data_IF_599550370558
#
_entry.id   IF_599550370558
#
_cell.length_a   1.000
_cell.length_b   1.000
_cell.length_c   1.000
_cell.angle_alpha   90.00
_cell.angle_beta   90.00
_cell.angle_gamma   90.00
#
_symmetry.space_group_name_H-M   'P 1'
#
loop_
_entity.id
_entity.type
_entity.pdbx_description
1 polymer ?
#
# COMPACT_ATOMS: atom_id res chain seq x y z
N UNK A 1 26.15 -5.49 3.84
CA UNK A 1 27.54 -6.15 3.39
C UNK A 1 27.80 -4.86 2.01
N UNK A 2 28.79 -4.28 1.77
CA UNK A 2 29.39 -3.21 1.01
C UNK A 2 30.34 -3.75 0.11
N UNK A 3 30.26 -3.98 -1.49
CA UNK A 3 30.16 -4.92 -2.69
C UNK A 3 29.52 -5.11 -3.35
N UNK A 4 29.94 -5.14 -4.83
CA UNK A 4 29.21 -5.98 -5.69
C UNK A 4 29.16 -7.11 -5.68
N UNK A 5 27.36 -7.64 -6.08
CA UNK A 5 27.19 -9.26 -5.68
C UNK A 5 27.77 -9.61 -7.35
N UNK A 6 28.86 -10.32 -7.68
CA UNK A 6 28.66 -10.55 -9.13
C UNK A 6 28.65 -12.20 -9.06
N UNK A 7 27.86 -13.18 -9.72
CA UNK A 7 27.90 -14.52 -10.04
C UNK A 7 28.91 -14.58 -11.22
N UNK A 8 29.55 -15.71 -11.05
CA UNK A 8 30.23 -15.60 -12.69
C UNK A 8 28.83 -15.82 -13.80
N UNK A 9 29.45 -16.01 -15.18
CA UNK A 9 28.57 -16.27 -16.17
C UNK A 9 27.95 -17.15 -16.73
N UNK A 10 26.83 -17.76 -15.56
CA UNK A 10 25.83 -19.25 -15.60
C UNK A 10 24.35 -18.21 -14.72
N UNK A 11 23.54 -18.93 -14.82
CA UNK A 11 22.33 -19.01 -14.74
C UNK A 11 21.65 -19.09 -13.08
N UNK A 12 22.76 -18.90 -11.96
CA UNK A 12 23.11 -19.07 -11.15
C UNK A 12 22.08 -17.73 -10.34
N UNK A 13 21.41 -18.40 -9.03
CA UNK A 13 20.50 -17.44 -8.15
C UNK A 13 21.46 -17.41 -7.04
N UNK A 14 20.74 -16.01 -6.30
CA UNK A 14 21.27 -16.49 -4.93
C UNK A 14 20.00 -15.87 -4.14
N UNK A 15 20.51 -16.92 -3.12
CA UNK A 15 19.88 -17.32 -2.22
C UNK A 15 19.75 -16.76 -0.68
N UNK A 16 19.11 -15.47 -0.25
CA UNK A 16 18.72 -15.16 1.13
C UNK A 16 18.20 -15.58 1.91
N UNK A 17 18.88 -16.30 3.10
CA UNK A 17 17.66 -16.78 4.15
C UNK A 17 18.29 -16.71 5.52
N UNK A 18 17.63 -17.24 6.22
CA UNK A 18 18.20 -17.41 7.71
C UNK A 18 17.33 -16.56 8.70
N UNK A 19 17.38 -16.06 9.64
CA UNK A 19 16.27 -15.39 10.89
C UNK A 19 17.44 -13.70 10.89
N UNK A 20 18.33 -14.07 10.29
CA UNK A 20 18.82 -12.32 10.99
C UNK A 20 18.49 -11.38 9.75
N UNK A 21 18.53 -10.04 9.80
CA UNK A 21 18.74 -8.92 9.13
C UNK A 21 19.64 -8.62 8.26
N UNK A 22 19.71 -8.59 7.17
CA UNK A 22 20.75 -8.26 6.40
C UNK A 22 20.74 -6.98 5.33
N UNK A 23 21.69 -5.82 5.31
CA UNK A 23 21.52 -4.78 4.28
C UNK A 23 22.61 -4.97 3.44
N UNK A 24 22.14 -5.10 2.16
CA UNK A 24 23.18 -5.13 1.01
C UNK A 24 22.97 -3.43 0.39
N UNK A 25 23.95 -3.11 0.39
CA UNK A 25 24.25 -1.41 -0.27
C UNK A 25 25.28 -1.65 -1.53
N UNK A 26 25.70 -2.64 -2.31
CA UNK A 26 26.24 -3.10 -3.16
C UNK A 26 25.40 -2.77 -4.17
N UNK A 27 25.91 -2.71 -5.87
CA UNK A 27 24.63 -3.52 -6.65
C UNK A 27 25.04 -4.95 -6.84
N UNK A 28 23.59 -5.59 -7.14
CA UNK A 28 23.86 -7.35 -7.83
C UNK A 28 23.44 -7.22 -9.19
N UNK A 29 24.30 -7.16 -9.83
CA UNK A 29 24.66 -7.30 -11.22
C UNK A 29 24.81 -8.58 -11.59
N UNK A 30 24.40 -9.32 -12.69
CA UNK A 30 24.86 -9.47 -14.05
C UNK A 30 24.02 -9.74 -15.10
N UNK A 31 23.99 -10.21 -16.30
CA UNK A 31 23.54 -10.18 -17.54
C UNK A 31 22.53 -11.27 -18.23
N UNK A 32 23.08 -12.38 -16.75
CA UNK A 32 22.42 -13.92 -17.22
C UNK A 32 21.70 -14.72 -16.76
N UNK A 33 20.51 -13.77 -16.59
CA UNK A 33 19.53 -14.17 -15.76
C UNK A 33 19.31 -14.91 -14.53
N UNK A 34 20.51 -13.93 -13.04
CA UNK A 34 20.55 -14.56 -12.22
C UNK A 34 19.50 -14.11 -11.50
N UNK A 35 18.83 -15.08 -10.88
CA UNK A 35 17.49 -14.69 -10.30
C UNK A 35 17.94 -14.12 -8.49
N UNK A 36 17.62 -13.43 -7.70
CA UNK A 36 17.16 -13.58 -6.38
C UNK A 36 16.09 -13.72 -5.25
N UNK A 37 16.30 -14.78 -4.62
CA UNK A 37 15.48 -15.58 -3.57
C UNK A 37 15.73 -14.92 -2.48
N UNK A 38 14.22 -14.54 -1.57
CA UNK A 38 14.05 -14.01 -0.10
C UNK A 38 13.99 -15.33 0.44
N UNK A 39 13.72 -15.81 1.34
CA UNK A 39 13.51 -17.35 1.86
C UNK A 39 13.74 -16.79 3.30
N UNK A 40 13.67 -18.15 4.29
CA UNK A 40 14.14 -17.54 5.63
C UNK A 40 13.15 -16.19 6.48
N UNK A 41 12.96 -16.04 8.01
CA UNK A 41 12.13 -14.95 8.69
C UNK A 41 12.85 -13.90 8.72
N UNK A 42 14.14 -13.52 8.18
CA UNK A 42 14.63 -12.56 8.25
C UNK A 42 14.56 -11.24 7.63
N UNK A 43 14.98 -10.00 7.75
CA UNK A 43 15.07 -9.12 6.69
C UNK A 43 15.78 -8.90 5.19
N UNK A 44 15.69 -8.71 4.51
CA UNK A 44 16.80 -8.37 3.27
C UNK A 44 16.48 -7.00 2.94
N UNK A 45 17.35 -6.62 2.81
CA UNK A 45 17.25 -4.72 2.94
C UNK A 45 17.76 -4.61 1.01
N UNK A 46 17.65 -4.32 -0.27
CA UNK A 46 18.40 -4.00 -1.19
C UNK A 46 18.15 -2.13 -0.92
N UNK A 47 19.32 -1.81 -0.71
CA UNK A 47 19.75 -0.25 -0.66
C UNK A 47 20.43 0.39 -2.20
N UNK A 48 20.89 -0.09 -3.29
CA UNK A 48 21.59 -0.24 -4.68
C UNK A 48 19.99 -0.11 -5.26
N UNK A 49 19.79 1.56 -6.01
CA UNK A 49 18.91 1.49 -6.94
C UNK A 49 19.66 0.98 -8.63
N UNK A 50 21.18 0.74 -8.55
CA UNK A 50 21.03 0.21 -9.85
C UNK A 50 21.86 -1.64 -10.08
N UNK A 51 21.00 -2.27 -8.55
CA UNK A 51 21.11 -3.42 -9.25
C UNK A 51 20.29 -3.76 -10.48
N UNK A 52 21.02 -4.68 -11.09
CA UNK A 52 20.85 -4.85 -12.71
C UNK A 52 20.68 -6.45 -13.33
N UNK A 53 20.79 -7.11 -12.12
CA UNK A 53 20.13 -9.02 -12.61
C UNK A 53 18.87 -8.30 -13.83
N UNK A 54 18.72 -9.89 -14.18
CA UNK A 54 18.03 -10.13 -15.00
C UNK A 54 17.14 -11.18 -14.85
N UNK A 55 17.16 -11.94 -13.97
CA UNK A 55 16.36 -12.91 -13.45
C UNK A 55 15.16 -12.43 -12.26
N UNK A 56 14.41 -13.62 -12.36
CA UNK A 56 13.04 -13.35 -11.32
C UNK A 56 13.45 -13.16 -9.91
N UNK A 57 13.28 -11.96 -9.29
CA UNK A 57 12.87 -11.59 -7.88
C UNK A 57 12.06 -12.34 -7.26
N UNK A 58 12.36 -13.29 -6.07
CA UNK A 58 11.05 -14.42 -5.73
C UNK A 58 11.23 -14.41 -4.06
N UNK A 59 10.18 -14.18 -3.24
CA UNK A 59 10.08 -13.52 -1.86
C UNK A 59 9.36 -14.99 -1.50
N UNK A 60 9.61 -15.77 -0.92
CA UNK A 60 8.80 -16.87 -0.53
C UNK A 60 9.18 -17.58 1.18
N UNK A 61 9.51 -16.71 1.79
CA UNK A 61 9.30 -16.06 3.35
C UNK A 61 10.00 -14.85 4.04
N UNK A 62 9.94 -14.75 4.99
CA UNK A 62 10.27 -12.91 5.89
C UNK A 62 9.97 -11.91 4.80
N UNK A 63 11.38 -10.74 4.85
CA UNK A 63 10.85 -10.01 4.36
C UNK A 63 11.80 -8.99 3.31
N UNK A 64 11.74 -8.86 1.97
CA UNK A 64 12.29 -8.22 1.04
C UNK A 64 12.30 -6.74 1.19
N UNK A 65 12.93 -5.90 1.49
CA UNK A 65 12.69 -4.13 1.48
C UNK A 65 13.43 -4.11 0.31
N UNK A 66 12.64 -3.27 -0.49
CA UNK A 66 13.45 -2.92 -1.89
C UNK A 66 13.11 -1.58 -1.44
N UNK A 67 14.47 -0.81 -1.06
CA UNK A 67 14.68 0.49 -1.06
C UNK A 67 14.84 0.96 0.76
N UNK A 68 15.64 1.85 0.78
CA UNK A 68 15.08 2.52 2.46
C UNK A 68 15.46 4.19 2.06
N UNK A 69 14.65 4.73 2.25
CA UNK A 69 14.60 6.39 2.35
C UNK A 69 14.77 6.58 0.93
N UNK A 70 13.70 6.62 0.50
CA UNK A 70 13.22 6.27 -1.14
C UNK A 70 14.24 5.91 -1.70
N UNK A 71 15.68 5.24 -1.62
CA UNK A 71 16.69 4.30 -2.16
C UNK A 71 16.80 3.08 -2.60
N UNK A 72 16.73 2.81 -3.62
CA UNK A 72 16.93 1.01 -3.74
C UNK A 72 16.06 0.58 -4.90
N UNK A 73 16.66 -0.64 -5.54
CA UNK A 73 15.75 -1.04 -6.57
C UNK A 73 16.19 -2.47 -6.26
N UNK A 74 14.66 -3.32 -6.73
CA UNK A 74 14.83 -4.92 -7.95
C UNK A 74 15.84 -5.21 -8.99
N UNK A 75 16.08 -5.97 -9.36
CA UNK A 75 16.61 -6.53 -10.93
C UNK A 75 15.16 -6.02 -11.66
N UNK A 76 15.59 -6.34 -13.21
CA UNK A 76 14.62 -6.20 -14.02
C UNK A 76 13.73 -7.33 -14.57
N UNK A 77 14.17 -8.85 -14.09
CA UNK A 77 13.55 -10.15 -14.18
C UNK A 77 11.42 -9.39 -13.12
N UNK A 78 11.05 -10.65 -13.65
CA UNK A 78 9.71 -10.49 -12.70
C UNK A 78 9.79 -10.75 -11.44
N UNK A 79 8.51 -10.00 -10.51
CA UNK A 79 8.87 -10.24 -8.88
C UNK A 79 7.71 -10.89 -8.41
N UNK A 80 7.92 -11.81 -7.97
CA UNK A 80 6.81 -12.48 -6.80
C UNK A 80 6.67 -12.67 -5.43
N UNK A 81 5.91 -12.01 -5.06
CA UNK A 81 6.08 -12.55 -3.33
C UNK A 81 5.07 -13.54 -3.13
N UNK A 82 5.37 -15.01 -2.75
CA UNK A 82 4.61 -16.13 -2.40
C UNK A 82 4.04 -16.07 -1.11
N UNK A 83 3.37 -16.70 -0.64
CA UNK A 83 2.52 -17.05 0.74
C UNK A 83 3.57 -17.01 2.08
N UNK A 84 3.09 -15.73 2.67
CA UNK A 84 4.19 -16.14 4.53
C UNK A 84 5.68 -14.93 3.58
N UNK A 85 5.42 -14.51 2.45
CA UNK A 85 6.83 -13.80 2.07
C UNK A 85 5.99 -11.93 2.15
N UNK A 86 7.03 -11.08 2.44
CA UNK A 86 6.23 -9.96 2.32
C UNK A 86 7.29 -8.80 1.78
N UNK A 87 6.85 -8.11 0.95
CA UNK A 87 7.54 -6.94 0.21
C UNK A 87 7.23 -6.28 0.48
N UNK A 88 8.26 -5.00 1.01
CA UNK A 88 7.76 -3.79 1.71
C UNK A 88 9.32 -2.73 0.89
N UNK A 89 9.18 -1.11 1.52
CA UNK A 89 10.22 -0.30 1.50
C UNK A 89 9.18 0.74 0.81
N UNK A 90 10.55 1.64 0.09
CA UNK A 90 10.00 3.10 -0.86
C UNK A 90 11.04 3.02 -2.21
N UNK A 91 11.30 2.22 -2.45
CA UNK A 91 12.23 2.38 -3.83
C UNK A 91 11.65 1.49 -4.86
N UNK A 92 12.05 1.05 -5.91
CA UNK A 92 11.80 0.54 -7.28
C UNK A 92 11.51 -0.69 -7.44
N UNK A 93 10.19 -1.36 -7.77
CA UNK A 93 10.32 -2.79 -8.47
C UNK A 93 10.63 -2.61 -9.84
N UNK A 94 11.34 -3.07 -10.37
CA UNK A 94 11.74 -2.73 -11.73
C UNK A 94 11.15 -3.92 -12.53
N UNK A 95 10.41 -5.04 -12.38
CA UNK A 95 9.98 -6.01 -12.92
C UNK A 95 8.89 -5.27 -13.99
N UNK A 96 8.93 -6.20 -15.32
CA UNK A 96 7.87 -5.98 -16.14
C UNK A 96 6.85 -6.56 -15.44
N UNK A 97 6.64 -7.48 -14.61
CA UNK A 97 6.24 -8.22 -14.00
C UNK A 97 5.75 -8.02 -12.31
N UNK A 98 4.30 -8.12 -11.42
CA UNK A 98 4.52 -8.00 -10.02
C UNK A 98 3.61 -9.06 -10.05
N UNK A 99 3.74 -9.70 -9.00
CA UNK A 99 2.57 -10.60 -8.29
C UNK A 99 2.55 -11.17 -6.90
N UNK A 100 1.66 -10.60 -6.39
CA UNK A 100 1.52 -10.76 -4.96
C UNK A 100 0.68 -12.06 -5.04
N UNK A 101 0.78 -13.03 -3.90
CA UNK A 101 0.10 -14.39 -4.02
C UNK A 101 -0.72 -14.46 -2.71
N UNK A 102 -1.98 -15.59 -3.01
CA UNK A 102 -2.60 -15.95 -1.53
C UNK A 102 -1.22 -15.90 -0.50
N UNK A 103 -2.37 -15.09 0.66
CA UNK A 103 -1.24 -15.01 1.77
C UNK A 103 0.43 -14.60 1.75
N UNK A 104 0.63 -13.47 0.75
CA UNK A 104 1.83 -12.67 0.60
C UNK A 104 1.74 -11.12 1.08
N UNK A 105 2.26 -10.54 2.03
CA UNK A 105 1.84 -9.42 1.98
C UNK A 105 2.48 -7.82 1.43
N UNK A 106 1.91 -6.68 0.73
CA UNK A 106 2.82 -6.23 0.24
C UNK A 106 2.53 -4.49 0.90
N UNK A 107 3.62 -4.08 1.56
CA UNK A 107 3.83 -2.55 2.50
C UNK A 107 4.46 -1.71 1.89
N UNK A 108 3.98 -0.61 1.55
CA UNK A 108 4.48 0.95 1.17
C UNK A 108 5.31 1.31 2.09
N UNK A 109 6.66 2.09 2.15
CA UNK A 109 7.32 2.69 3.79
C UNK A 109 8.28 1.76 4.40
N UNK A 110 9.18 2.46 4.97
CA UNK A 110 10.32 2.01 5.61
C UNK A 110 10.01 1.32 6.61
N UNK A 111 9.28 1.28 7.27
CA UNK A 111 9.02 0.39 8.82
C UNK A 111 7.88 -0.48 8.85
N UNK A 112 7.77 -1.78 8.57
CA UNK A 112 7.33 -2.37 9.42
C UNK A 112 7.50 -2.66 10.61
N UNK A 113 6.91 -1.95 11.53
CA UNK A 113 6.62 -2.33 12.71
C UNK A 113 6.84 -3.47 12.95
N UNK A 114 7.45 -4.01 14.43
CA UNK A 114 7.13 -5.41 14.43
C UNK A 114 5.79 -6.39 14.65
N UNK A 115 5.02 -5.99 14.11
CA UNK A 115 4.14 -7.13 14.35
C UNK A 115 2.88 -7.58 12.87
N UNK A 116 2.88 -8.10 12.27
CA UNK A 116 1.58 -8.87 11.84
C UNK A 116 0.17 -9.19 12.42
N UNK A 117 -0.74 -8.47 12.43
CA UNK A 117 -1.96 -8.75 13.29
C UNK A 117 -2.39 -7.63 14.46
N UNK A 118 -2.53 -6.28 13.93
CA UNK A 118 -3.76 -5.55 14.67
C UNK A 118 -3.53 -4.82 15.83
N UNK A 119 -2.09 -3.91 15.31
CA UNK A 119 -1.63 -2.45 15.96
C UNK A 119 0.05 -2.16 15.97
N UNK A 120 0.51 -2.26 15.07
CA UNK A 120 1.91 -1.86 14.80
C UNK A 120 1.94 -0.33 14.50
N UNK A 121 3.09 0.15 15.21
CA UNK A 121 3.65 1.76 15.14
C UNK A 121 3.88 2.34 13.91
N UNK A 122 3.11 2.65 13.42
CA UNK A 122 3.78 3.29 12.33
C UNK A 122 4.79 4.72 13.32
N UNK A 123 5.81 4.79 12.72
CA UNK A 123 7.18 5.35 13.33
C UNK A 123 7.10 7.15 12.26
N UNK A 124 6.48 7.96 13.32
CA UNK A 124 6.44 9.52 12.16
C UNK A 124 7.58 9.46 11.48
N UNK A 125 7.74 9.51 9.93
CA UNK A 125 9.07 9.41 8.83
C UNK A 125 9.11 8.18 8.24
N UNK A 126 8.17 7.24 8.70
CA UNK A 126 8.64 5.96 8.01
C UNK A 126 7.85 5.84 6.40
N UNK A 127 7.34 6.37 5.99
CA UNK A 127 5.81 6.65 5.27
C UNK A 127 6.74 7.46 3.48
N UNK A 128 5.81 6.30 2.23
CA UNK A 128 6.73 6.91 1.32
C UNK A 128 6.22 6.36 0.43
N UNK A 129 6.61 6.16 -0.80
CA UNK A 129 5.91 6.03 -2.02
C UNK A 129 6.70 4.68 -2.26
N UNK A 130 6.17 2.76 -2.54
CA UNK A 130 6.72 1.99 -3.21
C UNK A 130 6.34 2.20 -4.55
N UNK A 131 7.43 1.95 -5.34
CA UNK A 131 7.30 2.41 -6.74
C UNK A 131 7.19 1.12 -7.64
N UNK A 132 6.58 0.55 -8.87
CA UNK A 132 6.89 -0.23 -9.67
C UNK A 132 6.66 0.31 -11.27
N UNK A 133 7.77 0.17 -11.57
CA UNK A 133 7.95 1.25 -12.62
C UNK A 133 9.24 0.16 -13.71
N UNK A 134 8.47 -0.66 -14.69
CA UNK A 134 9.76 -1.78 -15.52
C UNK A 134 10.65 -0.35 -15.97
N UNK A 135 11.68 -1.13 -16.78
CA UNK A 135 12.76 -0.42 -17.40
C UNK A 135 12.56 -0.26 -18.55
N UNK A 136 11.65 -1.21 -19.14
CA UNK A 136 10.98 -1.23 -20.65
C UNK A 136 9.43 -1.66 -20.93
N UNK A 137 9.08 -0.99 -21.45
CA UNK A 137 7.30 -1.43 -21.80
C UNK A 137 6.37 -0.97 -21.18
N UNK A 138 5.33 -1.61 -20.78
CA UNK A 138 4.49 -1.85 -20.25
C UNK A 138 4.62 -3.03 -18.66
N UNK A 139 3.64 -2.77 -17.45
CA UNK A 139 3.60 -3.57 -16.45
C UNK A 139 1.96 -4.44 -16.57
N UNK A 140 2.63 -5.63 -15.48
CA UNK A 140 1.28 -6.26 -15.45
C UNK A 140 1.65 -6.65 -13.82
N UNK A 141 0.71 -6.31 -13.11
CA UNK A 141 0.67 -5.69 -11.72
C UNK A 141 -0.87 -6.54 -11.06
N UNK A 142 -0.05 -7.88 -10.44
CA UNK A 142 -1.51 -8.27 -10.04
C UNK A 142 -1.29 -8.51 -8.88
N UNK A 143 -1.77 -7.74 -8.11
CA UNK A 143 -2.44 -8.35 -6.55
C UNK A 143 -3.83 -9.41 -6.09
N UNK A 144 -3.30 -10.49 -6.27
CA UNK A 144 -4.40 -11.38 -6.34
C UNK A 144 -5.20 -11.25 -4.91
N UNK A 145 -6.11 -12.16 -5.04
CA UNK A 145 -7.36 -12.70 -3.97
C UNK A 145 -7.03 -12.98 -2.74
N UNK A 146 -6.57 -12.68 -1.44
CA UNK A 146 -5.90 -13.16 -0.38
C UNK A 146 -4.42 -12.51 -0.26
N UNK A 147 -4.25 -11.97 -0.70
CA UNK A 147 -2.94 -11.33 -0.59
C UNK A 147 -2.97 -9.76 0.33
N UNK A 148 -2.04 -9.26 0.93
CA UNK A 148 -2.49 -7.87 1.59
C UNK A 148 -1.51 -6.85 1.61
N UNK A 149 -2.37 -5.86 1.21
CA UNK A 149 -1.70 -4.34 1.36
C UNK A 149 -1.57 -3.57 2.51
N UNK A 150 -0.45 -2.83 2.98
CA UNK A 150 -0.44 -2.63 4.23
C UNK A 150 0.12 -0.91 3.55
N UNK A 151 -0.65 -0.13 4.18
CA UNK A 151 -0.28 1.83 4.10
C UNK A 151 -0.51 2.13 5.03
N UNK A 152 0.53 2.97 5.62
CA UNK A 152 0.08 4.37 6.61
C UNK A 152 0.10 5.56 6.35
N UNK A 153 -1.20 5.82 6.65
CA UNK A 153 -1.07 7.88 6.93
C UNK A 153 -1.23 8.39 8.62
N UNK A 154 -1.06 9.81 7.75
CA UNK A 154 -0.84 10.81 8.88
C UNK A 154 -1.86 12.04 8.64
N UNK A 155 -2.26 13.13 9.84
CA UNK A 155 -2.56 13.81 9.41
C UNK A 155 -2.13 15.11 8.49
N UNK A 156 -2.82 15.69 7.60
CA UNK A 156 -1.99 16.66 6.48
C UNK A 156 -1.86 15.91 5.20
N UNK A 157 -1.76 14.78 4.77
CA UNK A 157 -2.35 14.11 3.75
C UNK A 157 -0.99 13.67 3.02
N UNK A 158 -0.40 13.08 4.49
CA UNK A 158 1.23 12.88 4.65
C UNK A 158 0.71 10.89 4.52
N UNK A 159 1.41 10.33 3.64
CA UNK A 159 1.53 8.52 3.79
C UNK A 159 1.82 7.81 2.69
N UNK A 160 1.93 6.86 3.12
CA UNK A 160 2.24 5.29 2.11
C UNK A 160 1.37 5.65 1.02
N UNK A 161 2.12 5.03 -0.01
CA UNK A 161 1.44 4.93 -1.71
C UNK A 161 1.83 3.87 -2.35
N UNK A 162 1.49 3.30 -3.31
CA UNK A 162 1.88 2.45 -3.98
C UNK A 162 1.93 3.25 -5.15
N UNK A 163 2.65 3.35 -5.96
CA UNK A 163 2.50 4.11 -7.26
C UNK A 163 3.22 3.15 -8.97
N UNK A 164 2.26 3.15 -9.66
CA UNK A 164 2.39 2.02 -10.84
C UNK A 164 2.87 2.90 -11.87
N UNK A 165 3.70 2.96 -12.43
CA UNK A 165 4.42 4.04 -13.22
C UNK A 165 5.03 3.02 -15.07
N UNK A 166 4.31 2.59 -15.97
CA UNK A 166 4.67 2.24 -17.02
C UNK A 166 5.30 3.11 -18.14
N UNK A 167 6.13 2.65 -19.29
CA UNK A 167 6.84 3.19 -20.11
C UNK A 167 5.80 3.09 -21.18
N UNK A 168 4.94 2.63 -20.64
CA UNK A 168 3.43 1.83 -22.08
C UNK A 168 2.63 1.52 -20.98
N UNK A 169 1.39 0.98 -21.83
CA UNK A 169 0.45 0.46 -21.26
C UNK A 169 0.81 -0.65 -19.89
N UNK A 170 -0.08 -0.25 -18.86
CA UNK A 170 -0.07 -0.93 -17.88
C UNK A 170 -1.45 -1.51 -17.61
N UNK A 171 -1.46 -2.85 -16.80
CA UNK A 171 -2.53 -3.62 -16.31
C UNK A 171 -2.24 -3.48 -15.01
N UNK A 172 -2.91 -3.00 -14.24
CA UNK A 172 -3.17 -3.04 -12.78
C UNK A 172 -4.69 -3.86 -12.19
N UNK A 173 -4.31 -4.81 -11.57
CA UNK A 173 -5.32 -5.40 -10.90
C UNK A 173 -4.89 -5.90 -9.33
N UNK A 174 -5.57 -5.05 -8.51
CA UNK A 174 -6.06 -5.05 -7.13
C UNK A 174 -6.70 -5.77 -6.51
N UNK A 175 -6.69 -6.91 -6.73
CA UNK A 175 -7.88 -7.91 -5.79
C UNK A 175 -7.74 -8.35 -4.52
N UNK A 176 -6.54 -8.10 -3.80
CA UNK A 176 -6.25 -8.72 -2.59
C UNK A 176 -6.59 -7.43 -1.47
N UNK A 177 -6.64 -7.66 0.06
CA UNK A 177 -6.80 -7.12 0.75
C UNK A 177 -6.75 -5.64 0.99
N UNK A 178 -6.73 -4.55 1.67
CA UNK A 178 -5.88 -3.24 1.95
C UNK A 178 -6.04 -2.89 3.57
N UNK A 179 -5.64 -2.70 4.38
CA UNK A 179 -5.32 -2.46 5.14
C UNK A 179 -4.52 -0.80 5.45
N UNK A 180 -5.08 -0.01 6.09
CA UNK A 180 -4.71 1.29 5.65
C UNK A 180 -4.32 1.97 7.68
N UNK A 181 -3.23 1.95 7.79
CA UNK A 181 -3.14 2.22 9.53
C UNK A 181 -3.00 3.74 9.84
N UNK A 182 -3.32 4.02 10.68
CA UNK A 182 -3.09 5.66 11.72
C UNK A 182 -3.52 6.11 12.45
N UNK A 183 -2.07 5.49 13.42
CA UNK A 183 -2.41 5.46 14.76
C UNK A 183 -2.25 6.84 15.14
N UNK A 184 -3.13 6.88 16.16
CA UNK A 184 -3.96 8.57 16.94
C UNK A 184 -4.32 9.15 15.77
N UNK A 185 -4.62 9.28 14.54
CA UNK A 185 -5.21 9.63 13.39
C UNK A 185 -7.29 10.18 13.97
N UNK A 186 -7.35 11.90 14.38
CA UNK A 186 -8.79 12.14 14.27
C UNK A 186 -8.69 12.96 14.00
N UNK A 187 -9.36 12.98 12.82
CA UNK A 187 -9.48 14.26 11.84
C UNK A 187 -9.89 15.60 12.70
N UNK A 188 -9.56 16.67 12.31
CA UNK A 188 -10.41 17.88 12.44
C UNK A 188 -10.63 18.58 11.42
N UNK A 189 -10.84 18.30 9.97
CA UNK A 189 -10.70 19.17 8.45
C UNK A 189 -11.09 17.93 7.89
N UNK A 190 -11.28 18.63 6.60
CA UNK A 190 -10.86 17.59 5.41
C UNK A 190 -9.87 17.33 5.01
N UNK A 191 -9.25 16.22 4.83
CA UNK A 191 -8.03 15.44 4.47
C UNK A 191 -7.68 14.54 3.31
N UNK A 192 -7.10 14.81 2.42
CA UNK A 192 -7.46 13.61 1.32
C UNK A 192 -5.81 12.75 1.44
N UNK A 193 -5.99 11.57 1.11
CA UNK A 193 -4.61 10.51 1.38
C UNK A 193 -4.89 10.01 -0.19
N UNK A 194 -3.51 10.07 -0.91
CA UNK A 194 -3.49 9.35 -2.07
C UNK A 194 -2.69 7.99 -1.65
N UNK A 195 -3.74 7.05 -1.99
CA UNK A 195 -3.11 5.26 -1.53
C UNK A 195 -2.53 4.53 -2.46
N UNK A 196 -2.95 5.07 -3.72
CA UNK A 196 -3.00 4.26 -5.05
C UNK A 196 -2.50 5.28 -6.41
N UNK A 197 -1.05 5.66 -6.90
CA UNK A 197 -1.15 6.29 -8.06
C UNK A 197 -0.80 5.17 -9.16
N UNK A 198 -1.24 5.48 -10.52
CA UNK A 198 -1.09 5.23 -12.15
C UNK A 198 -1.08 5.72 -12.87
N UNK A 199 0.09 5.68 -13.59
CA UNK A 199 -0.37 6.51 -15.07
C UNK A 199 0.12 5.49 -16.17
N UNK A 200 -0.73 5.64 -17.44
CA UNK A 200 -0.97 4.78 -18.26
C UNK A 200 -1.35 3.47 -18.10
N UNK A 201 -2.54 3.38 -17.03
CA UNK A 201 -3.39 2.27 -17.04
C UNK A 201 -4.60 2.60 -18.08
N UNK A 202 -5.02 2.14 -18.87
CA UNK A 202 -6.01 2.24 -19.57
C UNK A 202 -7.36 2.48 -19.06
N UNK A 203 -7.57 0.78 -17.88
CA UNK A 203 -8.58 0.17 -17.09
C UNK A 203 -7.36 -0.69 -16.06
N UNK A 204 -7.53 0.16 -14.54
CA UNK A 204 -7.78 -0.55 -13.62
C UNK A 204 -8.97 -1.59 -12.72
N UNK A 205 -8.27 -2.37 -12.65
CA UNK A 205 -8.96 -3.61 -12.36
C UNK A 205 -8.95 -3.69 -10.78
N UNK A 206 -10.50 -3.32 -9.79
CA UNK A 206 -10.74 -3.09 -8.95
C UNK A 206 -11.45 -4.30 -8.24
N UNK A 207 -11.14 -5.04 -7.12
CA UNK A 207 -12.60 -5.83 -6.06
C UNK A 207 -13.18 -4.87 -6.03
N UNK A 208 -14.57 -5.45 -6.03
CA UNK A 208 -16.03 -4.79 -5.65
C UNK A 208 -16.06 -3.79 -4.09
N UNK A 209 -15.00 -4.81 -3.41
CA UNK A 209 -14.77 -4.03 -2.12
C UNK A 209 -13.96 -3.00 -2.13
N UNK A 210 -13.55 -2.14 -3.16
CA UNK A 210 -13.23 -0.81 -3.38
C UNK A 210 -14.39 -0.21 -3.56
N UNK A 211 -15.35 -0.03 -4.13
CA UNK A 211 -16.44 0.69 -4.38
C UNK A 211 -17.07 0.89 -3.68
N UNK A 212 -17.43 2.21 -3.42
CA UNK A 212 -18.07 2.99 -1.94
C UNK A 212 -19.76 2.08 -2.47
N UNK A 213 -20.36 1.52 -3.59
CA UNK A 213 -21.29 0.73 -3.46
C UNK A 213 -21.42 -0.35 -3.09
N UNK A 214 -20.55 -0.76 -2.74
CA UNK A 214 -20.18 -2.29 -1.81
C UNK A 214 -20.90 -1.64 -0.33
N UNK A 215 -20.74 -0.43 0.41
CA UNK A 215 -21.43 -0.23 1.50
C UNK A 215 -22.23 0.50 2.24
N UNK A 216 -22.92 0.09 3.02
CA UNK A 216 -24.00 0.99 3.60
C UNK A 216 -24.15 2.35 4.43
N UNK A 217 -24.13 3.45 3.82
CA UNK A 217 -23.99 4.71 4.36
C UNK A 217 -22.86 5.18 4.56
N UNK A 218 -21.79 5.80 5.54
CA UNK A 218 -20.70 6.62 6.04
C UNK A 218 -20.15 5.07 6.25
N UNK A 219 -18.76 5.38 5.91
CA UNK A 219 -17.78 4.45 6.37
C UNK A 219 -16.95 5.25 7.61
N UNK A 220 -16.94 4.91 8.41
CA UNK A 220 -16.01 4.96 10.01
C UNK A 220 -14.47 4.25 10.28
N UNK A 221 -14.54 3.23 9.97
CA UNK A 221 -13.13 2.19 9.78
C UNK A 221 -13.78 1.03 10.72
N UNK A 222 -13.29 0.63 11.00
CA UNK A 222 -13.48 -0.70 12.47
C UNK A 222 -14.84 -0.87 12.81
N UNK A 223 -15.30 -2.11 11.81
CA UNK A 223 -16.82 -2.52 11.70
C UNK A 223 -18.00 -2.65 10.43
N UNK A 224 -17.25 -1.47 9.33
CA UNK A 224 -17.27 -1.91 7.92
C UNK A 224 -16.94 -2.60 6.79
N UNK A 225 -15.56 -3.20 7.66
CA UNK A 225 -14.30 -3.54 7.50
C UNK A 225 -14.31 -5.47 7.01
N UNK A 226 -15.48 -5.84 6.95
CA UNK A 226 -15.50 -7.21 6.52
C UNK A 226 -15.51 -7.78 5.14
N UNK A 227 -15.28 -7.09 4.01
CA UNK A 227 -15.22 -6.66 3.14
C UNK A 227 -13.49 -6.79 2.57
N UNK A 228 -12.54 -6.57 3.40
CA UNK A 228 -11.17 -6.79 3.07
C UNK A 228 -10.44 -5.46 3.21
N UNK A 229 -10.98 -3.98 2.82
CA UNK A 229 -10.80 -2.74 2.98
C UNK A 229 -11.11 -2.24 3.99
N UNK A 230 -10.12 -2.13 5.05
CA UNK A 230 -9.58 -1.55 6.25
C UNK A 230 -9.09 -0.36 6.84
N UNK A 231 -10.29 0.65 7.29
CA UNK A 231 -9.66 1.91 7.53
C UNK A 231 -9.17 2.46 9.07
N UNK A 232 -8.70 3.39 8.79
CA UNK A 232 -8.59 3.66 10.34
C UNK A 232 -9.96 3.97 11.12
N UNK A 233 -9.52 3.80 12.54
CA UNK A 233 -11.23 3.81 13.02
C UNK A 233 -10.85 5.54 13.40
N UNK A 234 -12.37 6.29 12.88
CA UNK A 234 -12.44 7.72 13.08
C UNK A 234 -13.79 8.26 13.72
N UNK A 235 -14.66 7.32 14.24
CA UNK A 235 -15.77 7.41 14.65
C UNK A 235 -15.53 8.52 15.61
N UNK A 236 -16.75 8.82 16.29
CA UNK A 236 -16.53 10.27 17.04
C UNK A 236 -15.91 10.72 17.08
N UNK A 237 -15.25 11.16 15.68
CA UNK A 237 -14.31 12.60 15.36
C UNK A 237 -15.51 13.49 14.62
N UNK A 238 -16.77 13.46 14.23
CA UNK A 238 -17.67 14.00 13.87
C UNK A 238 -17.12 13.93 11.71
N UNK A 239 -16.24 13.42 11.85
CA UNK A 239 -15.99 12.67 10.14
C UNK A 239 -16.06 11.57 9.63
N UNK A 240 -16.63 11.08 8.61
CA UNK A 240 -16.63 9.90 8.35
C UNK A 240 -15.22 9.81 7.03
N UNK A 241 -15.20 8.73 6.35
CA UNK A 241 -14.43 8.61 5.32
C UNK A 241 -15.30 8.32 4.00
N UNK A 242 -14.69 8.88 2.66
CA UNK A 242 -15.36 8.60 1.62
C UNK A 242 -14.14 8.09 0.73
N UNK A 243 -14.27 7.31 0.03
CA UNK A 243 -13.86 6.22 -0.76
C UNK A 243 -14.16 6.26 -2.58
N UNK A 244 -15.30 7.63 -2.62
CA UNK A 244 -16.00 7.41 -4.04
C UNK A 244 -15.11 7.34 -5.09
N UNK A 245 -14.05 8.40 -5.21
CA UNK A 245 -12.95 8.38 -5.88
C UNK A 245 -11.95 7.39 -5.87
N UNK A 246 -12.10 6.42 -5.04
CA UNK A 246 -10.57 5.45 -4.91
C UNK A 246 -10.05 4.46 -6.01
N UNK A 247 -10.91 3.57 -6.77
CA UNK A 247 -11.13 2.85 -7.79
C UNK A 247 -10.76 4.34 -9.31
N UNK A 248 -10.97 5.24 -8.94
CA UNK A 248 -10.60 5.93 -10.33
C UNK A 248 -9.55 6.66 -10.13
N UNK A 249 -9.32 7.66 -8.79
CA UNK A 249 -7.89 8.56 -8.87
C UNK A 249 -7.03 7.62 -7.49
N UNK A 250 -7.82 6.92 -6.81
CA UNK A 250 -7.08 6.56 -6.27
C UNK A 250 -6.37 6.54 -4.42
N UNK A 251 -7.44 7.35 -4.47
CA UNK A 251 -7.90 8.63 -3.10
C UNK A 251 -8.94 8.16 -2.31
N UNK A 252 -8.57 8.52 -0.98
CA UNK A 252 -9.58 8.32 -0.29
C UNK A 252 -9.79 9.87 0.83
N UNK A 253 -10.35 10.16 1.43
CA UNK A 253 -10.93 11.43 1.96
C UNK A 253 -11.77 11.69 3.26
N UNK A 254 -11.43 12.39 4.43
CA UNK A 254 -12.29 12.98 5.24
C UNK A 254 -13.55 13.86 5.28
N UNK A 255 -14.87 13.46 5.01
CA UNK A 255 -15.72 13.84 5.09
C UNK A 255 -16.99 14.56 6.22
N UNK A 256 -17.24 15.59 6.44
CA UNK A 256 -18.33 16.05 7.77
C UNK A 256 -19.20 14.70 7.70
N UNK A 257 -19.46 14.17 8.58
CA UNK A 257 -20.50 13.31 9.06
C UNK A 257 -21.80 14.43 9.80
N UNK A 258 -22.28 14.60 8.77
CA UNK A 258 -23.66 15.28 9.52
C UNK A 258 -24.34 14.54 10.50
N UNK A 259 -24.32 15.12 11.35
CA UNK A 259 -25.40 14.71 12.52
C UNK A 259 -26.48 15.01 12.04
N UNK A 260 -27.61 13.30 11.86
CA UNK A 260 -28.86 13.22 11.72
C UNK A 260 -29.45 13.03 13.17
N UNK A 261 -30.39 13.53 13.74
CA UNK A 261 -31.41 14.23 13.36
C UNK A 261 -32.02 15.51 14.43
N UNK A 262 -31.05 15.22 15.29
CA UNK A 262 -30.96 16.72 16.40
C UNK A 262 -30.52 17.78 16.67
N UNK A 263 -30.06 18.24 15.06
CA UNK A 263 -30.10 19.29 14.98
C UNK A 263 -31.29 19.38 13.95
N UNK A 264 -32.12 18.80 13.11
CA UNK A 264 -33.80 19.24 12.55
C UNK A 264 -34.47 19.13 13.61
N UNK A 265 -34.53 18.09 14.50
CA UNK A 265 -35.28 18.20 15.68
C UNK A 265 -35.56 19.80 16.72
N UNK A 266 -34.32 20.01 17.03
CA UNK A 266 -34.04 21.56 17.56
C UNK A 266 -34.37 22.62 16.65
N UNK A 267 -34.41 22.78 14.96
CA UNK A 267 -34.91 23.76 14.28
C UNK A 267 -36.10 23.16 14.15
N UNK A 268 -36.71 21.95 14.31
CA UNK A 268 -37.93 22.03 14.32
C UNK A 268 -38.81 22.73 15.61
N UNK A 269 -38.21 22.47 16.60
CA UNK A 269 -38.99 22.68 18.07
C UNK A 269 -38.64 24.03 17.83
N UNK A 270 -37.45 25.31 17.26
CA UNK A 270 -37.43 26.45 17.84
C UNK A 270 -38.65 26.94 16.65
N UNK A 271 -38.38 27.12 15.01
CA UNK A 271 -39.44 27.04 14.36
C UNK A 271 -41.08 26.96 15.07
N UNK A 272 -41.60 25.15 15.67
CA UNK A 272 -42.88 25.35 16.75
C UNK A 272 -42.60 26.62 17.68
N UNK A 273 -41.73 27.05 18.14
CA UNK A 273 -41.70 28.01 19.51
C UNK A 273 -41.97 29.06 18.58
N UNK A 274 -41.66 29.15 17.43
CA UNK A 274 -41.79 30.58 16.74
C UNK A 274 -42.78 30.75 16.34
N UNK A 275 -43.32 29.85 15.60
CA UNK A 275 -44.31 29.65 15.39
C UNK A 275 -46.14 29.71 16.52
N UNK A 276 -45.66 29.69 17.44
CA UNK A 276 -46.99 29.57 18.77
C UNK A 276 -46.34 30.84 19.32
N UNK A 277 -45.28 31.60 19.24
CA UNK A 277 -45.36 32.65 20.05
C UNK A 277 -46.01 34.00 19.07
N UNK A 278 -46.24 33.93 17.55
CA UNK A 278 -46.76 34.46 16.38
C UNK A 278 -48.12 34.55 16.64
N UNK A 279 -48.71 33.84 17.69
CA UNK A 279 -50.09 33.48 17.30
C UNK A 279 -50.98 34.20 18.97
N UNK A 280 -49.77 35.46 19.56
CA UNK A 280 -50.55 35.98 20.67
C UNK A 280 -50.09 37.55 20.21
#
# INVERSE_FOLDING_TARGET
MSGAFTSGSGTGGWTFGGAGNLALSGAISNSGGTSVTKTGAGKLTLSNASNAYAGATTVTGGSLQVGSAGVGATGTGAVTVQNGGTLLGTGTVKGSSFTAQSGSTVHAGDSIGTSVAGGDILTPGSFGNLNFAPVSGGGNFDFQSGSMILLGINPGGVGDSLSFDGLSTVNLKLNGNMTVQADGYTPIGVDTFNLIEWVNVPLAEFDSRYSAASYSGYLYGNGDDNLGFDLPNISGSGYAWDISTFTTDGKIRTVLAVPEPSCSLLIFSGMLALAIRRRR
#
